data_IF_399723937490
#
_entry.id   IF_399723937490
#
_cell.length_a   1.000
_cell.length_b   1.000
_cell.length_c   1.000
_cell.angle_alpha   90.00
_cell.angle_beta   90.00
_cell.angle_gamma   90.00
#
_symmetry.space_group_name_H-M   'P 1'
#
loop_
_entity.id
_entity.type
_entity.pdbx_description
1 polymer ?
#
# COMPACT_ATOMS: atom_id res chain seq x y z
N UNK A 1 -10.18 3.97 -0.79
CA UNK A 1 -9.87 3.68 0.64
C UNK A 1 -8.42 4.01 0.93
N UNK A 2 -8.16 4.50 2.14
CA UNK A 2 -6.80 4.87 2.53
C UNK A 2 -5.94 3.61 2.68
N UNK A 3 -6.59 2.46 2.82
CA UNK A 3 -5.88 1.20 2.97
C UNK A 3 -5.23 0.78 1.66
N UNK A 4 -5.83 1.18 0.55
CA UNK A 4 -5.31 0.83 -0.77
C UNK A 4 -3.85 1.24 -0.93
N UNK A 5 -3.52 2.45 -0.49
CA UNK A 5 -2.15 2.95 -0.61
C UNK A 5 -1.16 2.03 0.10
N UNK A 6 -1.56 1.53 1.27
CA UNK A 6 -0.70 0.64 2.04
C UNK A 6 -0.37 -0.61 1.24
N UNK A 7 -1.36 -1.13 0.52
CA UNK A 7 -1.15 -2.33 -0.29
C UNK A 7 0.06 -2.16 -1.19
N UNK A 8 0.16 -1.01 -1.84
CA UNK A 8 1.28 -0.73 -2.72
C UNK A 8 2.53 -0.46 -1.90
N UNK A 9 2.33 0.06 -0.69
CA UNK A 9 3.44 0.38 0.20
C UNK A 9 4.31 -0.84 0.46
N UNK A 10 3.69 -2.00 0.64
CA UNK A 10 4.45 -3.22 0.91
C UNK A 10 5.09 -3.75 -0.38
N UNK A 11 4.50 -3.40 -1.51
CA UNK A 11 5.04 -3.84 -2.79
C UNK A 11 6.38 -3.18 -3.05
N UNK A 12 6.56 -1.99 -2.49
CA UNK A 12 7.81 -1.25 -2.66
C UNK A 12 8.98 -2.06 -2.10
N UNK A 13 8.88 -2.42 -0.82
CA UNK A 13 9.93 -3.19 -0.17
C UNK A 13 9.56 -3.48 1.28
N UNK A 14 8.31 -3.62 1.61
#
# INVERSE_FOLDING_TARGET
>A
GLSLLLSLGLKLLX
#
